data_IF_283658457735
#
_entry.id   IF_283658457735
#
_cell.length_a   1.000
_cell.length_b   1.000
_cell.length_c   1.000
_cell.angle_alpha   90.00
_cell.angle_beta   90.00
_cell.angle_gamma   90.00
#
_symmetry.space_group_name_H-M   'P 1'
#
loop_
_entity.id
_entity.type
_entity.pdbx_description
1 polymer ?
#
# COMPACT_ATOMS: atom_id res chain seq x y z
N UNK A 1 -6.30 -17.85 -25.93
CA UNK A 1 -6.48 -16.71 -24.76
C UNK A 1 -4.76 -16.30 -24.47
N UNK A 2 -4.83 -15.41 -24.57
CA UNK A 2 -3.15 -15.28 -24.27
C UNK A 2 -3.32 -13.99 -22.77
N UNK A 3 -2.28 -14.71 -21.82
CA UNK A 3 -2.57 -14.04 -20.01
C UNK A 3 -0.94 -13.16 -20.09
N UNK A 4 -1.47 -11.79 -19.51
CA UNK A 4 0.12 -11.40 -19.43
C UNK A 4 0.00 -11.58 -17.32
N UNK A 5 0.48 -12.19 -16.80
CA UNK A 5 0.63 -12.49 -15.47
C UNK A 5 1.54 -11.59 -14.58
N UNK A 6 1.30 -10.91 -13.50
CA UNK A 6 1.81 -9.88 -12.77
C UNK A 6 2.27 -10.68 -11.02
N UNK A 7 3.50 -10.59 -10.85
CA UNK A 7 3.57 -11.06 -9.28
C UNK A 7 4.75 -10.22 -8.14
N UNK A 8 3.95 -9.69 -7.51
CA UNK A 8 4.58 -8.75 -6.45
C UNK A 8 5.29 -9.83 -5.26
N UNK A 9 6.89 -10.00 -5.09
CA UNK A 9 7.28 -10.73 -4.11
C UNK A 9 7.07 -9.89 -3.49
N UNK A 10 6.89 -9.31 -2.45
CA UNK A 10 7.17 -8.20 -0.85
C UNK A 10 7.51 -9.13 0.10
N UNK A 11 8.45 -8.73 1.39
CA UNK A 11 8.64 -9.15 2.55
C UNK A 11 7.66 -9.89 3.00
N UNK A 12 6.42 -9.62 3.00
CA UNK A 12 5.59 -10.64 4.05
C UNK A 12 4.24 -11.38 2.72
N UNK A 13 4.32 -11.23 2.08
CA UNK A 13 2.89 -11.43 1.30
C UNK A 13 3.92 -12.17 -0.22
N UNK A 14 3.07 -12.60 -0.89
CA UNK A 14 3.43 -12.48 -2.88
C UNK A 14 1.71 -12.38 -3.03
N UNK A 15 1.77 -11.47 -4.14
CA UNK A 15 0.27 -10.99 -4.67
C UNK A 15 0.58 -11.66 -5.87
N UNK A 16 -0.09 -12.09 -6.93
CA UNK A 16 -0.15 -12.24 -8.23
C UNK A 16 -1.87 -11.97 -8.72
N UNK A 17 -1.61 -11.27 -9.94
CA UNK A 17 -2.73 -10.62 -10.95
C UNK A 17 -2.29 -11.09 -12.08
N UNK A 18 -3.41 -11.45 -13.22
CA UNK A 18 -3.67 -12.02 -14.66
C UNK A 18 -4.87 -11.19 -15.45
N UNK A 19 -4.05 -10.74 -16.66
CA UNK A 19 -4.71 -9.59 -17.60
C UNK A 19 -4.91 -10.65 -19.15
N UNK A 20 -6.00 -10.51 -19.36
CA UNK A 20 -6.04 -10.92 -20.98
C UNK A 20 -5.42 -10.12 -21.77
N UNK A 21 -4.51 -10.23 -22.79
CA UNK A 21 -3.25 -9.91 -23.70
C UNK A 21 -4.21 -9.78 -25.20
N UNK A 22 -5.11 -10.29 -25.24
CA UNK A 22 -5.76 -10.20 -26.83
C UNK A 22 -6.83 -9.46 -27.56
N UNK A 23 -7.01 -8.21 -26.26
CA UNK A 23 -7.60 -7.00 -26.56
C UNK A 23 -7.43 -6.34 -26.02
N UNK A 24 -6.61 -4.76 -26.50
CA UNK A 24 -5.98 -4.16 -25.71
C UNK A 24 -6.98 -3.59 -25.11
N UNK A 25 -8.19 -2.97 -25.63
CA UNK A 25 -8.83 -2.37 -24.89
C UNK A 25 -10.15 -3.06 -24.17
N UNK A 26 -10.10 -3.86 -23.97
CA UNK A 26 -10.87 -4.53 -22.87
C UNK A 26 -10.21 -5.76 -21.74
N UNK A 27 -8.96 -5.14 -21.44
CA UNK A 27 -7.83 -5.97 -20.25
C UNK A 27 -9.05 -6.52 -19.09
N UNK A 28 -9.80 -7.89 -18.99
CA UNK A 28 -10.26 -8.45 -18.19
C UNK A 28 -9.25 -8.60 -17.05
N UNK A 29 -9.31 -8.27 -15.97
CA UNK A 29 -8.31 -8.59 -15.13
C UNK A 29 -9.14 -10.09 -14.10
N UNK A 30 -8.29 -10.93 -13.48
CA UNK A 30 -8.55 -12.40 -13.42
C UNK A 30 -8.11 -11.85 -11.95
N UNK A 31 -9.31 -11.96 -11.10
CA UNK A 31 -9.08 -12.49 -9.46
C UNK A 31 -7.86 -12.65 -8.79
N UNK A 32 -7.38 -11.52 -8.32
CA UNK A 32 -5.91 -11.43 -7.55
C UNK A 32 -6.24 -11.94 -6.18
N UNK A 33 -5.16 -12.74 -5.95
CA UNK A 33 -4.70 -13.31 -5.14
C UNK A 33 -3.48 -13.26 -4.01
N UNK A 34 -3.51 -13.41 -3.13
CA UNK A 34 -2.11 -13.45 -2.42
C UNK A 34 -2.21 -14.32 -1.22
N UNK A 35 -0.48 -14.88 -1.15
CA UNK A 35 -0.01 -15.95 -0.61
C UNK A 35 1.06 -14.95 0.95
N UNK A 36 0.87 -15.45 1.80
CA UNK A 36 1.48 -15.36 3.03
C UNK A 36 2.89 -16.26 2.66
N UNK A 37 4.66 -16.33 2.87
CA UNK A 37 5.28 -17.14 2.94
C UNK A 37 6.02 -16.12 3.47
N UNK A 38 7.27 -17.50 3.88
CA UNK A 38 8.73 -16.70 4.46
C UNK A 38 9.71 -17.34 3.66
N UNK A 39 9.48 -17.95 2.33
CA UNK A 39 10.31 -18.41 1.46
C UNK A 39 9.94 -17.47 0.22
N UNK A 40 10.67 -17.18 -0.37
CA UNK A 40 10.23 -16.51 -1.43
C UNK A 40 10.19 -16.91 -2.88
N UNK A 41 10.79 -18.03 -3.04
CA UNK A 41 10.65 -19.15 -4.19
C UNK A 41 9.66 -19.91 -4.31
N UNK A 42 9.52 -20.74 -2.88
CA UNK A 42 8.16 -21.03 -2.49
C UNK A 42 7.28 -20.10 -2.59
N UNK A 43 7.08 -19.35 -2.33
CA UNK A 43 5.88 -18.13 -2.57
C UNK A 43 4.94 -17.66 -3.37
N UNK A 44 6.59 -17.95 -4.73
CA UNK A 44 6.04 -17.24 -5.98
C UNK A 44 5.77 -18.85 -6.83
N UNK A 45 5.83 -19.72 -6.54
CA UNK A 45 5.62 -20.79 -7.05
C UNK A 45 3.72 -21.61 -6.51
N UNK A 46 3.96 -21.39 -5.44
CA UNK A 46 2.78 -21.74 -4.61
C UNK A 46 1.81 -20.75 -5.14
N UNK A 47 1.91 -19.53 -5.05
CA UNK A 47 0.56 -18.08 -5.40
C UNK A 47 0.67 -18.33 -7.41
N UNK A 48 1.66 -18.54 -7.87
CA UNK A 48 1.45 -19.14 -9.52
C UNK A 48 0.63 -20.41 -9.42
N UNK A 49 1.09 -21.45 -8.72
CA UNK A 49 -0.13 -22.68 -8.82
C UNK A 49 -1.55 -22.48 -8.30
N UNK A 50 -1.57 -21.86 -7.25
CA UNK A 50 -3.06 -21.65 -6.53
C UNK A 50 -3.67 -20.07 -7.47
N UNK A 51 -3.25 -19.40 -8.38
CA UNK A 51 -3.51 -18.46 -8.91
C UNK A 51 -3.85 -19.07 -10.62
N UNK A 52 -3.63 -20.00 -11.19
CA UNK A 52 -3.57 -20.31 -12.31
C UNK A 52 -4.89 -21.61 -12.15
N UNK A 53 -4.54 -22.79 -11.12
CA UNK A 53 -5.75 -23.23 -10.87
C UNK A 53 -6.77 -22.75 -10.14
N UNK A 54 -6.57 -22.12 -9.55
CA UNK A 54 -8.48 -20.95 -9.06
C UNK A 54 -9.39 -20.33 -10.30
N UNK A 55 -8.25 -19.76 -11.28
CA UNK A 55 -8.63 -19.27 -12.46
C UNK A 55 -8.87 -19.71 -13.72
N UNK A 56 -8.66 -21.52 -13.74
CA UNK A 56 -8.71 -22.17 -14.34
C UNK A 56 -8.03 -22.25 -15.74
N UNK A 57 -6.51 -21.35 -15.46
CA UNK A 57 -5.70 -20.94 -16.38
C UNK A 57 -4.54 -21.95 -16.62
N UNK A 58 -4.79 -22.42 -17.98
CA UNK A 58 -3.58 -23.44 -18.42
C UNK A 58 -2.23 -22.55 -18.83
N UNK A 59 -1.09 -23.56 -18.34
CA UNK A 59 0.06 -22.75 -18.62
C UNK A 59 0.41 -22.21 -19.70
N UNK A 60 -0.26 -23.08 -21.21
CA UNK A 60 0.22 -22.75 -22.11
C UNK A 60 -0.70 -21.26 -22.67
N UNK A 61 -1.46 -20.87 -22.02
CA UNK A 61 -2.26 -19.57 -21.99
C UNK A 61 -1.25 -18.63 -21.57
N UNK A 62 -0.13 -18.78 -20.54
CA UNK A 62 0.59 -17.65 -19.96
C UNK A 62 1.74 -17.50 -21.15
N UNK A 63 1.04 -15.94 -22.07
CA UNK A 63 2.53 -15.71 -22.55
C UNK A 63 3.83 -14.93 -22.06
N UNK A 64 3.85 -14.18 -20.74
CA UNK A 64 4.41 -14.02 -19.73
C UNK A 64 4.00 -13.69 -18.19
N UNK A 65 5.19 -13.29 -17.55
CA UNK A 65 5.29 -13.53 -15.95
C UNK A 65 5.84 -11.35 -16.27
N UNK A 66 5.32 -11.06 -15.21
CA UNK A 66 6.00 -9.86 -14.77
C UNK A 66 5.97 -9.66 -13.36
N UNK A 67 7.67 -9.75 -12.44
CA UNK A 67 7.93 -10.04 -11.36
C UNK A 67 8.48 -8.60 -11.52
N UNK A 68 7.95 -8.12 -9.95
CA UNK A 68 8.37 -7.00 -9.31
C UNK A 68 8.83 -7.44 -7.51
N UNK A 69 8.92 -6.35 -6.75
CA UNK A 69 9.18 -6.66 -5.17
C UNK A 69 10.59 -7.24 -4.82
N UNK A 70 11.18 -6.84 -3.49
CA UNK A 70 12.36 -6.98 -2.85
C UNK A 70 12.57 -8.54 -3.16
N UNK A 71 11.75 -9.81 -3.21
CA UNK A 71 11.95 -11.29 -2.97
C UNK A 71 11.99 -11.53 -4.31
N UNK A 72 12.10 -10.80 -5.62
CA UNK A 72 12.07 -11.05 -6.96
C UNK A 72 13.06 -11.22 -7.33
N UNK A 73 14.43 -10.93 -6.25
CA UNK A 73 15.80 -11.16 -7.26
C UNK A 73 16.34 -12.66 -6.88
N UNK A 74 15.17 -13.83 -5.88
CA UNK A 74 15.37 -15.05 -5.99
C UNK A 74 14.50 -15.91 -6.62
N UNK A 75 14.40 -15.22 -8.03
CA UNK A 75 13.72 -15.56 -8.98
C UNK A 75 14.30 -15.44 -10.17
N UNK A 76 14.11 -16.91 -11.04
CA UNK A 76 15.05 -16.97 -12.37
C UNK A 76 14.42 -16.32 -13.39
N UNK A 77 14.46 -16.01 -14.46
CA UNK A 77 14.18 -15.49 -15.74
C UNK A 77 13.18 -16.43 -15.84
N UNK A 78 12.92 -17.53 -15.50
CA UNK A 78 11.94 -18.03 -16.04
C UNK A 78 11.15 -18.91 -15.26
N UNK A 79 9.78 -18.87 -15.04
CA UNK A 79 8.84 -19.25 -14.31
C UNK A 79 8.00 -20.26 -14.94
N UNK A 80 8.46 -22.20 -14.27
CA UNK A 80 7.87 -22.80 -15.28
C UNK A 80 7.75 -22.85 -16.31
N UNK A 81 9.36 -22.56 -17.03
CA UNK A 81 9.16 -22.39 -18.38
C UNK A 81 9.16 -20.95 -19.34
N UNK A 82 8.18 -20.46 -18.63
CA UNK A 82 7.39 -18.93 -18.99
C UNK A 82 8.75 -17.68 -18.98
N UNK A 83 8.74 -17.27 -20.31
CA UNK A 83 10.09 -15.71 -20.09
C UNK A 83 9.15 -15.14 -18.76
N UNK A 84 9.78 -14.61 -17.80
CA UNK A 84 9.83 -13.23 -16.77
C UNK A 84 10.39 -12.15 -16.79
N UNK A 85 9.95 -10.96 -16.57
CA UNK A 85 10.98 -9.95 -16.83
C UNK A 85 10.80 -9.27 -16.12
N UNK A 86 12.13 -8.90 -15.18
CA UNK A 86 11.93 -8.05 -13.41
C UNK A 86 11.89 -6.61 -13.76
N UNK A 87 11.10 -6.01 -13.07
CA UNK A 87 10.52 -5.05 -13.23
C UNK A 87 10.80 -4.01 -11.74
N UNK A 88 11.13 -2.43 -11.96
CA UNK A 88 11.44 -1.49 -10.66
C UNK A 88 10.09 -1.82 -9.91
N UNK A 89 10.00 -1.99 -8.25
CA UNK A 89 9.02 -2.04 -7.54
C UNK A 89 7.97 -0.11 -8.07
N UNK A 90 9.33 0.80 -7.66
CA UNK A 90 8.52 2.14 -7.98
C UNK A 90 8.27 2.26 -8.75
N UNK A 91 8.29 1.72 -10.07
CA UNK A 91 7.42 1.58 -11.76
C UNK A 91 6.08 1.11 -11.17
N UNK A 92 6.16 0.04 -10.63
CA UNK A 92 4.75 -0.89 -10.64
C UNK A 92 3.98 -0.21 -9.48
N UNK A 93 4.64 0.50 -8.54
CA UNK A 93 3.64 1.56 -7.56
C UNK A 93 3.03 2.63 -8.30
N UNK A 94 3.85 3.22 -9.02
CA UNK A 94 3.12 4.69 -9.58
C UNK A 94 2.15 4.26 -10.64
N UNK A 95 2.47 3.12 -11.95
CA UNK A 95 1.65 2.59 -12.59
C UNK A 95 0.62 2.21 -11.86
N UNK A 96 0.61 1.00 -11.34
CA UNK A 96 -0.57 0.66 -10.67
C UNK A 96 -1.54 1.30 -9.74
N UNK A 97 -0.89 2.54 -8.93
CA UNK A 97 -1.34 4.07 -8.09
C UNK A 97 -2.29 4.55 -9.15
N UNK A 98 -1.99 4.82 -9.93
CA UNK A 98 -2.85 5.68 -11.54
C UNK A 98 -3.89 5.16 -12.25
N UNK A 99 -3.09 3.48 -12.46
CA UNK A 99 -4.28 2.75 -12.65
C UNK A 99 -5.48 2.28 -11.74
N UNK A 100 -5.52 2.42 -10.95
CA UNK A 100 -6.73 1.87 -9.57
C UNK A 100 -7.33 2.48 -9.18
N UNK A 101 -6.66 4.25 -9.39
CA UNK A 101 -7.33 5.61 -9.07
C UNK A 101 -8.04 6.28 -10.34
N UNK A 102 -7.65 5.95 -11.22
CA UNK A 102 -7.96 6.95 -12.33
C UNK A 102 -7.25 7.92 -12.82
N UNK A 103 -6.48 8.03 -12.00
CA UNK A 103 -5.92 9.73 -11.56
C UNK A 103 -5.04 9.72 -13.09
N UNK A 104 -4.57 10.76 -13.90
CA UNK A 104 -3.90 11.15 -14.49
C UNK A 104 -2.17 11.49 -13.64
N UNK A 105 -2.14 12.22 -12.70
CA UNK A 105 -1.07 12.63 -11.86
C UNK A 105 -1.17 12.49 -10.43
N UNK A 106 -0.95 11.65 -9.37
CA UNK A 106 -0.99 11.87 -8.55
C UNK A 106 0.28 11.50 -7.38
N UNK A 107 0.50 11.10 -5.98
CA UNK A 107 1.52 10.78 -5.20
C UNK A 107 0.80 9.55 -4.76
N UNK A 108 1.33 8.71 -5.02
CA UNK A 108 1.23 6.75 -4.75
C UNK A 108 1.54 6.81 -3.26
N UNK A 109 1.25 6.36 -2.70
CA UNK A 109 1.76 6.34 -1.15
C UNK A 109 1.87 4.56 -0.77
N UNK A 110 2.78 3.72 -1.02
CA UNK A 110 2.67 2.43 -1.17
C UNK A 110 3.06 1.98 0.22
N UNK A 111 2.03 1.57 1.22
CA UNK A 111 1.99 1.20 2.64
C UNK A 111 1.99 -0.32 2.75
N UNK A 112 3.29 -0.50 2.78
CA UNK A 112 3.64 -2.48 2.91
C UNK A 112 3.78 -2.82 4.27
N UNK A 113 5.20 -3.51 4.48
CA UNK A 113 5.77 -3.48 6.01
C UNK A 113 6.87 -2.38 5.80
N UNK A 114 7.21 -1.31 5.05
CA UNK A 114 7.58 -0.32 5.13
C UNK A 114 6.60 0.34 4.08
N UNK A 115 6.83 1.89 3.94
CA UNK A 115 6.12 2.65 3.23
C UNK A 115 6.88 3.21 2.22
N UNK A 116 6.76 3.53 1.06
CA UNK A 116 7.28 4.23 0.02
C UNK A 116 6.33 5.41 -0.80
N UNK A 117 6.79 6.54 -1.19
CA UNK A 117 6.35 7.50 -1.60
C UNK A 117 6.88 7.69 -3.21
N UNK A 118 6.16 7.30 -3.98
CA UNK A 118 5.71 7.47 -5.54
C UNK A 118 5.26 8.96 -6.26
N UNK A 119 5.66 10.01 -6.80
CA UNK A 119 5.23 10.75 -7.78
C UNK A 119 5.00 9.98 -9.38
N UNK A 120 3.85 9.96 -9.45
CA UNK A 120 3.50 9.51 -10.78
C UNK A 120 2.44 9.95 -11.60
N UNK A 121 2.78 9.74 -12.91
CA UNK A 121 1.94 10.91 -14.07
C UNK A 121 1.76 9.69 -15.52
N UNK A 122 0.84 10.13 -16.29
CA UNK A 122 0.91 9.81 -17.85
C UNK A 122 1.31 10.90 -18.38
N UNK A 123 2.55 10.29 -19.19
CA UNK A 123 2.82 10.99 -20.07
C UNK A 123 3.20 10.20 -22.11
N UNK A 124 2.10 10.72 -22.59
CA UNK A 124 2.36 9.89 -24.05
C UNK A 124 2.01 8.42 -24.32
N UNK A 125 1.10 8.05 -23.05
CA UNK A 125 0.66 6.96 -23.12
C UNK A 125 1.58 5.58 -22.12
N UNK A 126 2.24 6.86 -22.05
CA UNK A 126 3.45 5.90 -20.36
C UNK A 126 3.05 6.59 -19.34
N UNK A 127 3.53 5.49 -18.03
CA UNK A 127 3.61 6.09 -16.68
C UNK A 127 5.05 6.52 -16.66
N UNK A 128 5.29 7.83 -15.70
CA UNK A 128 6.58 8.04 -15.30
C UNK A 128 6.53 7.98 -14.15
N UNK A 129 7.21 7.60 -13.42
CA UNK A 129 7.09 7.41 -11.86
C UNK A 129 8.20 7.82 -11.76
N UNK A 130 8.88 8.63 -10.46
CA UNK A 130 9.96 8.99 -9.89
C UNK A 130 9.73 8.50 -8.17
N UNK A 131 10.44 8.14 -7.66
CA UNK A 131 10.77 7.76 -6.07
C UNK A 131 11.06 8.76 -5.41
N UNK A 132 10.35 9.49 -4.36
CA UNK A 132 10.85 10.66 -3.92
C UNK A 132 11.04 10.19 -2.05
N UNK A 133 11.18 8.85 -1.96
CA UNK A 133 10.99 8.59 -0.88
C UNK A 133 10.72 7.26 0.16
N UNK A 134 10.91 7.57 1.25
CA UNK A 134 10.07 6.58 2.07
C UNK A 134 10.33 6.36 3.40
N UNK A 135 9.59 5.60 4.41
CA UNK A 135 9.66 5.51 5.76
C UNK A 135 10.24 3.93 5.82
N UNK A 136 11.20 3.66 6.97
CA UNK A 136 10.90 2.50 7.53
C UNK A 136 9.01 2.06 8.35
N UNK A 137 8.75 3.06 8.34
CA UNK A 137 7.17 3.45 9.54
C UNK A 137 6.28 2.66 8.34
N UNK A 138 5.47 1.31 8.82
CA UNK A 138 4.78 0.71 8.68
C UNK A 138 3.78 -0.33 9.03
N UNK A 139 3.51 -1.45 8.19
CA UNK A 139 2.46 -2.33 9.08
C UNK A 139 3.82 -3.69 9.45
N UNK A 140 5.23 -3.46 9.16
CA UNK A 140 6.40 -3.67 10.24
C UNK A 140 6.28 -3.06 11.71
N UNK A 141 6.12 -1.89 11.78
CA UNK A 141 6.33 -0.98 12.38
C UNK A 141 4.67 -1.33 13.50
N UNK A 142 3.40 -1.22 13.48
CA UNK A 142 2.65 -1.61 13.72
C UNK A 142 2.52 -3.06 14.37
N UNK A 143 3.53 -4.24 14.00
CA UNK A 143 3.40 -6.00 14.16
C UNK A 143 4.37 -5.46 15.13
N UNK A 144 5.33 -4.85 14.96
CA UNK A 144 6.50 -5.31 15.71
C UNK A 144 6.09 -4.49 17.08
N UNK A 145 5.73 -3.25 17.50
CA UNK A 145 5.24 -2.31 18.41
C UNK A 145 4.09 -3.23 19.51
N UNK A 146 2.90 -3.43 18.67
CA UNK A 146 2.16 -4.19 19.10
C UNK A 146 2.62 -5.33 19.88
N UNK A 147 3.74 -6.25 19.43
CA UNK A 147 3.69 -7.19 19.26
C UNK A 147 4.69 -7.25 21.31
N UNK A 148 5.25 -6.19 21.23
CA UNK A 148 6.40 -5.93 22.02
C UNK A 148 5.36 -5.03 23.21
N UNK A 149 4.45 -4.43 23.31
CA UNK A 149 3.74 -3.16 23.99
C UNK A 149 2.63 -4.26 24.25
N UNK A 150 1.60 -5.16 23.90
CA UNK A 150 0.52 -5.60 23.64
C UNK A 150 1.06 -7.25 24.21
N UNK A 151 1.83 -7.76 23.58
CA UNK A 151 1.98 -9.07 23.35
C UNK A 151 0.93 -9.86 22.62
N UNK A 152 0.47 -8.91 21.05
CA UNK A 152 -0.38 -9.20 20.31
C UNK A 152 0.88 -9.35 18.72
N UNK A 153 0.73 -10.08 18.01
CA UNK A 153 1.06 -10.48 16.55
C UNK A 153 0.30 -10.44 15.97
N UNK A 154 -1.21 -11.13 15.94
CA UNK A 154 -2.24 -11.17 15.24
C UNK A 154 -2.66 -9.61 14.54
N UNK A 155 -2.71 -9.39 13.38
CA UNK A 155 -3.10 -8.28 12.77
C UNK A 155 -4.23 -7.73 13.21
N UNK A 156 -5.60 -8.87 12.74
CA UNK A 156 -6.46 -8.78 12.59
C UNK A 156 -7.32 -8.86 14.25
N UNK A 157 -6.90 -9.47 14.94
CA UNK A 157 -6.95 -9.13 16.92
C UNK A 157 -6.65 -7.57 16.82
N UNK A 158 -5.78 -7.09 16.21
CA UNK A 158 -4.87 -5.17 16.39
C UNK A 158 -6.02 -4.86 16.42
N UNK A 159 -6.39 -4.74 15.12
CA UNK A 159 -7.32 -4.30 13.98
C UNK A 159 -8.48 -3.95 14.97
N UNK A 160 -9.22 -5.51 15.57
CA UNK A 160 -10.16 -5.15 16.50
C UNK A 160 -10.29 -4.52 17.81
N UNK A 161 -8.96 -4.41 18.62
CA UNK A 161 -8.92 -3.84 19.44
C UNK A 161 -8.91 -2.34 19.30
N UNK A 162 -8.43 -1.67 18.54
CA UNK A 162 -8.27 -0.07 17.35
C UNK A 162 -9.44 -0.08 17.26
N UNK A 163 -10.30 -0.57 17.20
CA UNK A 163 -11.62 -0.29 17.16
C UNK A 163 -12.12 0.65 17.91
N UNK A 164 -12.48 -0.03 19.41
CA UNK A 164 -12.56 0.56 20.44
C UNK A 164 -11.80 1.58 21.73
N UNK A 165 -10.90 2.28 20.99
CA UNK A 165 -9.76 2.93 21.42
C UNK A 165 -9.89 4.22 21.62
N UNK A 166 -9.67 4.46 22.71
CA UNK A 166 -9.49 6.03 22.93
C UNK A 166 -8.56 6.78 23.01
N UNK A 167 -8.35 7.38 21.49
CA UNK A 167 -6.80 8.34 21.35
C UNK A 167 -6.75 9.32 22.69
N UNK A 168 -7.74 9.71 23.07
CA UNK A 168 -7.57 11.32 23.84
C UNK A 168 -6.85 10.59 24.76
N UNK A 169 -6.53 9.41 24.98
CA UNK A 169 -6.23 9.18 26.43
C UNK A 169 -4.69 8.66 25.95
N UNK A 170 -3.92 8.48 24.67
CA UNK A 170 -2.74 8.43 24.66
C UNK A 170 -1.91 9.30 23.88
N UNK A 171 -2.83 10.30 22.98
CA UNK A 171 -2.11 11.51 22.33
C UNK A 171 -2.33 12.82 22.83
N UNK A 172 -0.74 13.73 22.90
CA UNK A 172 -1.04 14.87 23.58
C UNK A 172 -1.71 15.78 21.88
N UNK A 173 -3.34 16.37 22.28
CA UNK A 173 -3.77 17.36 20.74
C UNK A 173 -3.09 18.59 21.35
N UNK A 174 -3.43 19.66 20.13
CA UNK A 174 -3.29 21.00 20.74
C UNK A 174 -4.20 21.23 21.54
N UNK A 175 -5.40 20.94 21.59
CA UNK A 175 -6.38 21.53 22.88
C UNK A 175 -6.07 21.56 24.35
N UNK A 176 -5.14 20.43 24.48
CA UNK A 176 -4.70 20.00 25.67
C UNK A 176 -3.49 20.59 26.23
N UNK A 177 -2.98 21.70 25.24
CA UNK A 177 -1.99 22.77 25.01
C UNK A 177 -2.73 23.90 25.55
N UNK A 178 -3.64 24.01 24.62
CA UNK A 178 -4.12 25.54 24.95
C UNK A 178 -5.30 26.00 24.27
N UNK A 179 -5.95 26.69 24.99
CA UNK A 179 -7.28 27.42 24.33
C UNK A 179 -7.56 28.23 23.51
N UNK A 180 -6.34 28.65 23.32
CA UNK A 180 -5.93 29.95 22.33
C UNK A 180 -5.96 29.02 20.91
N UNK A 181 -6.85 29.67 20.07
CA UNK A 181 -6.53 29.75 18.46
C UNK A 181 -5.34 29.96 17.93
N UNK A 182 -4.39 28.80 17.77
CA UNK A 182 -3.39 29.32 17.08
C UNK A 182 -2.96 29.19 15.36
N UNK A 183 -3.95 29.91 15.23
CA UNK A 183 -3.82 30.46 13.62
C UNK A 183 -3.80 29.24 12.75
N UNK A 184 -5.22 28.72 12.85
CA UNK A 184 -5.58 27.03 12.00
C UNK A 184 -5.07 26.10 12.42
N UNK A 185 -4.61 26.31 13.34
CA UNK A 185 -4.38 24.35 14.26
C UNK A 185 -5.57 24.08 14.45
N UNK A 186 -6.35 23.28 14.15
CA UNK A 186 -7.08 22.97 15.18
C UNK A 186 -7.19 22.15 16.17
N UNK A 187 -8.18 21.85 17.05
CA UNK A 187 -7.44 21.07 18.59
C UNK A 187 -7.71 20.05 18.74
N UNK A 188 -8.13 19.15 17.67
CA UNK A 188 -8.03 18.08 17.53
C UNK A 188 -6.64 17.57 16.90
N UNK A 189 -5.88 18.29 16.27
CA UNK A 189 -4.71 17.61 15.66
C UNK A 189 -3.41 17.11 16.29
N UNK A 190 -2.88 16.11 16.66
CA UNK A 190 -1.90 15.57 17.44
C UNK A 190 -1.14 16.64 17.82
N UNK A 191 -0.56 16.47 18.47
CA UNK A 191 0.97 17.70 18.82
C UNK A 191 2.02 16.57 19.21
N UNK A 192 1.81 15.86 19.94
CA UNK A 192 2.80 14.38 20.38
C UNK A 192 1.63 12.81 20.22
N UNK A 193 2.25 12.23 19.44
CA UNK A 193 1.48 10.85 19.74
C UNK A 193 2.34 10.11 21.08
N UNK A 194 2.15 9.30 21.84
CA UNK A 194 2.16 8.66 22.95
C UNK A 194 2.50 9.81 24.35
N UNK A 195 2.42 11.46 23.90
CA UNK A 195 2.71 12.38 24.63
C UNK A 195 1.62 12.68 25.78
N UNK A 196 0.63 12.17 25.72
CA UNK A 196 -0.40 12.05 27.36
C UNK A 196 -0.63 10.70 27.52
N UNK A 197 0.43 9.65 27.50
CA UNK A 197 -0.18 8.35 27.87
C UNK A 197 -0.74 8.44 29.46
N UNK A 198 -1.77 8.14 28.96
CA UNK A 198 -2.38 7.68 30.52
C UNK A 198 -1.85 6.19 31.58
N UNK A 199 -1.92 6.76 32.47
CA UNK A 199 -1.49 5.09 33.55
C UNK A 199 -2.36 4.01 32.97
N UNK A 200 -3.83 4.58 32.92
CA UNK A 200 -5.03 3.83 33.09
C UNK A 200 -5.52 3.37 32.01
N UNK A 201 -4.17 4.11 30.58
CA UNK A 201 -4.68 3.41 29.33
C UNK A 201 -5.43 1.80 29.04
N UNK A 202 -6.37 1.55 28.44
CA UNK A 202 -6.41 0.19 27.94
C UNK A 202 -5.49 -0.34 26.95
N UNK A 203 -5.32 -1.77 26.81
CA UNK A 203 -5.07 -2.13 25.22
C UNK A 203 -5.90 -1.82 24.34
N UNK A 204 -6.96 -1.91 23.95
CA UNK A 204 -7.83 -0.93 22.67
C UNK A 204 -7.04 0.58 23.12
N UNK A 205 -6.56 1.04 23.97
CA UNK A 205 -6.58 2.63 23.92
C UNK A 205 -4.96 2.77 22.70
N UNK A 206 -4.02 1.83 23.52
CA UNK A 206 -2.41 1.80 23.15
C UNK A 206 -2.36 1.33 21.45
N UNK A 207 -3.94 0.11 21.21
CA UNK A 207 -3.47 -0.41 19.51
C UNK A 207 -3.69 0.74 18.81
N UNK A 208 -5.26 1.54 19.55
CA UNK A 208 -5.36 2.64 18.51
C UNK A 208 -4.08 3.67 18.19
N UNK A 209 -3.00 4.29 19.46
CA UNK A 209 -2.52 5.15 19.39
C UNK A 209 -1.29 4.46 18.79
N UNK A 210 -1.11 2.98 18.30
CA UNK A 210 0.25 2.65 17.57
C UNK A 210 -0.57 2.75 16.22
N UNK A 211 -1.08 2.74 15.86
CA UNK A 211 -1.67 2.50 14.72
C UNK A 211 -2.17 4.60 14.14
N UNK A 212 -2.69 5.17 14.92
CA UNK A 212 -2.84 6.17 14.74
C UNK A 212 -1.49 7.22 14.51
N UNK A 213 -0.49 6.40 15.03
CA UNK A 213 1.01 7.04 14.89
C UNK A 213 1.62 6.65 13.38
N UNK A 214 1.32 5.77 13.32
CA UNK A 214 2.17 4.72 11.43
C UNK A 214 0.89 5.60 10.68
N UNK A 215 -0.49 5.50 11.25
CA UNK A 215 -0.86 6.63 9.97
C UNK A 215 -0.80 8.25 9.82
N UNK A 216 -0.83 8.86 10.82
CA UNK A 216 -0.03 10.36 10.77
C UNK A 216 0.94 10.21 10.36
N UNK A 217 2.00 9.83 10.54
CA UNK A 217 3.70 9.59 9.81
C UNK A 217 3.33 9.79 8.89
N UNK A 218 3.08 8.52 8.40
CA UNK A 218 2.57 8.17 6.61
C UNK A 218 2.08 9.76 5.73
N UNK A 219 0.98 10.03 6.47
CA UNK A 219 0.21 11.06 6.08
C UNK A 219 0.85 12.23 5.83
N UNK A 220 1.73 12.51 7.22
CA UNK A 220 2.30 13.91 6.67
C UNK A 220 3.34 13.82 5.65
N UNK A 221 3.98 12.85 5.76
CA UNK A 221 4.74 12.25 4.83
C UNK A 221 4.65 12.73 3.21
N UNK A 222 3.17 11.89 3.01
CA UNK A 222 2.49 12.39 1.55
C UNK A 222 2.00 13.22 1.34
N UNK A 223 1.35 14.34 2.61
CA UNK A 223 1.66 15.95 2.48
C UNK A 223 2.71 16.89 1.89
N UNK A 224 3.44 16.55 2.61
CA UNK A 224 5.06 17.04 2.04
C UNK A 224 5.46 16.86 0.54
N UNK A 225 5.32 15.32 -0.04
CA UNK A 225 5.57 15.12 -1.40
C UNK A 225 4.26 15.63 -2.34
N UNK A 226 2.57 15.72 -1.71
CA UNK A 226 2.08 16.59 -3.09
C UNK A 226 2.99 17.65 -2.70
N UNK A 227 3.07 18.46 -1.85
CA UNK A 227 3.05 20.17 -1.86
C UNK A 227 3.96 20.13 -2.49
N UNK A 228 5.37 19.28 -2.38
CA UNK A 228 6.33 19.47 -3.43
C UNK A 228 6.50 19.42 -4.71
N UNK A 229 5.21 18.55 -5.19
CA UNK A 229 5.17 18.23 -6.55
C UNK A 229 3.89 19.04 -6.97
N UNK A 230 3.19 19.76 -6.31
CA UNK A 230 2.29 20.86 -6.72
C UNK A 230 0.85 20.18 -7.16
N UNK A 231 0.50 18.77 -6.42
CA UNK A 231 -0.54 17.99 -6.44
C UNK A 231 -1.45 18.17 -4.99
N UNK A 232 -2.56 17.84 -5.15
CA UNK A 232 -3.24 17.74 -4.24
C UNK A 232 -3.68 16.36 -4.17
N UNK A 233 -4.07 15.10 -5.11
CA UNK A 233 -3.78 13.55 -5.17
C UNK A 233 -2.96 12.85 -4.79
N UNK A 234 -3.31 11.82 -3.86
CA UNK A 234 -2.64 10.91 -3.13
C UNK A 234 -3.40 9.69 -3.15
N UNK A 235 -2.91 8.70 -3.42
CA UNK A 235 -3.49 7.58 -3.52
C UNK A 235 -2.73 6.54 -2.72
N UNK A 236 -3.59 6.28 -1.56
CA UNK A 236 -3.03 5.01 -0.65
C UNK A 236 -3.11 3.54 -1.34
N UNK A 237 -1.94 3.03 -1.34
CA UNK A 237 -1.83 1.44 -1.68
C UNK A 237 -1.17 0.83 -0.11
N UNK A 238 -1.50 -0.14 -0.50
CA UNK A 238 -0.74 -1.61 0.15
C UNK A 238 -1.92 -2.14 1.10
N UNK A 239 -0.84 -3.16 1.57
CA UNK A 239 -1.96 -4.30 2.93
C UNK A 239 -2.48 -3.00 4.00
N UNK A 240 -1.99 -1.98 4.49
CA UNK A 240 -2.59 -1.20 5.79
C UNK A 240 -3.24 -0.31 5.08
N UNK A 241 -4.01 0.11 3.27
CA UNK A 241 -5.04 0.82 3.19
C UNK A 241 -6.10 0.15 3.57
N UNK A 242 -6.77 -1.46 4.01
CA UNK A 242 -7.76 -2.17 3.74
C UNK A 242 -7.94 -2.19 5.41
N UNK A 243 -6.39 -1.35 6.50
CA UNK A 243 -7.38 -0.96 8.02
C UNK A 243 -8.19 -0.43 7.83
N UNK A 244 -9.30 -0.65 8.80
CA UNK A 244 -10.61 0.27 9.25
C UNK A 244 -10.16 1.83 9.23
N UNK A 245 -9.05 1.70 10.18
CA UNK A 245 -8.62 3.01 11.10
C UNK A 245 -7.82 3.75 10.16
N UNK A 246 -7.80 3.40 8.78
CA UNK A 246 -6.95 4.45 7.84
C UNK A 246 -7.80 5.62 7.30
N UNK A 247 -9.11 4.69 6.89
CA UNK A 247 -9.96 6.24 6.39
C UNK A 247 -10.33 7.33 7.23
N UNK A 248 -10.70 6.89 8.56
CA UNK A 248 -11.16 8.45 9.64
C UNK A 248 -9.58 8.85 10.03
N UNK A 249 -8.50 7.93 9.73
CA UNK A 249 -7.36 9.04 10.05
C UNK A 249 -7.11 10.33 8.62
N UNK A 250 -6.84 9.58 7.38
CA UNK A 250 -6.66 10.64 5.82
C UNK A 250 -8.00 11.09 5.85
N UNK A 251 -9.04 11.16 6.82
CA UNK A 251 -10.22 12.17 6.17
C UNK A 251 -10.08 13.53 7.04
N UNK A 252 -8.99 13.15 8.41
CA UNK A 252 -8.76 14.19 9.02
C UNK A 252 -7.69 14.96 8.50
N UNK A 253 -6.86 14.36 8.13
CA UNK A 253 -5.61 14.69 7.12
C UNK A 253 -5.80 15.40 6.00
N UNK A 254 -7.11 14.89 5.30
CA UNK A 254 -7.57 15.94 3.93
C UNK A 254 -8.12 17.19 4.54
N UNK A 255 -8.83 16.92 5.17
CA UNK A 255 -9.36 18.35 5.58
C UNK A 255 -8.37 19.42 6.18
N UNK A 256 -7.50 19.08 6.97
CA UNK A 256 -6.05 19.89 7.66
C UNK A 256 -5.16 20.02 7.08
N UNK A 257 -4.62 19.67 5.83
CA UNK A 257 -3.75 19.80 4.81
C UNK A 257 -4.36 19.90 3.50
N UNK A 258 -5.58 20.49 3.31
CA UNK A 258 -6.05 20.63 2.00
C UNK A 258 -5.71 19.54 0.81
N UNK A 259 -5.61 18.53 1.27
CA UNK A 259 -5.09 17.30 0.45
C UNK A 259 -6.28 15.93 0.31
N UNK A 260 -6.32 15.43 -1.15
CA UNK A 260 -7.26 14.10 -1.73
C UNK A 260 -6.81 13.12 -1.54
N UNK A 261 -6.97 12.39 -0.13
CA UNK A 261 -6.36 10.84 0.15
C UNK A 261 -7.21 10.16 0.00
N UNK A 262 -7.42 9.33 -1.01
CA UNK A 262 -8.36 8.52 -1.66
C UNK A 262 -7.72 6.82 -1.33
N UNK A 263 -8.33 6.06 -1.10
CA UNK A 263 -8.13 4.11 -1.36
C UNK A 263 -8.88 3.98 -2.31
N UNK A 264 -8.45 3.53 -3.43
CA UNK A 264 -9.02 3.13 -4.27
C UNK A 264 -9.51 1.52 -4.14
N UNK A 265 -10.55 1.01 -5.26
CA UNK A 265 -10.93 -0.48 -4.84
C UNK A 265 -9.45 -1.13 -5.49
N UNK A 266 -9.22 -2.22 -4.87
CA UNK A 266 -8.06 -2.80 -4.97
C UNK A 266 -6.97 -2.52 -4.90
N UNK A 267 -6.23 -1.29 -4.19
CA UNK A 267 -5.54 -0.40 -3.46
C UNK A 267 -4.33 -1.75 -3.10
N UNK A 268 -4.72 -2.34 -2.34
CA UNK A 268 -3.85 -3.84 -1.80
C UNK A 268 -2.83 -4.62 -2.84
N UNK A 269 -3.93 -4.63 -3.72
CA UNK A 269 -3.09 -5.02 -5.66
C UNK A 269 -2.22 -4.06 -6.30
N UNK A 270 -2.64 -3.02 -5.90
CA UNK A 270 -2.15 -1.70 -6.95
C UNK A 270 -0.61 -2.44 -7.74
N UNK A 271 0.47 -2.07 -6.64
CA UNK A 271 1.84 -2.66 -7.15
C UNK A 271 1.67 -3.83 -8.34
N UNK A 272 1.09 -5.09 -8.06
CA UNK A 272 1.06 -6.06 -8.97
C UNK A 272 0.19 -6.01 -10.11
N UNK A 273 -0.49 -4.91 -9.97
CA UNK A 273 -1.40 -4.51 -11.17
C UNK A 273 -0.15 -4.12 -12.04
N UNK A 274 0.35 -2.84 -11.71
CA UNK A 274 1.20 -1.76 -12.02
C UNK A 274 2.29 -2.91 -12.64
N UNK A 275 2.87 -3.96 -12.46
CA UNK A 275 3.82 -4.64 -12.76
C UNK A 275 3.09 -5.43 -14.01
N UNK A 276 1.63 -6.27 -14.39
CA UNK A 276 1.50 -6.80 -14.89
C UNK A 276 1.17 -5.72 -16.22
N UNK A 277 0.73 -4.37 -15.87
CA UNK A 277 0.25 -3.65 -17.23
C UNK A 277 1.82 -3.00 -17.78
N UNK A 278 3.00 -2.93 -17.53
CA UNK A 278 4.03 -2.56 -17.88
C UNK A 278 4.40 -3.31 -19.09
N UNK A 279 3.71 -4.31 -19.49
CA UNK A 279 3.69 -5.24 -20.77
C UNK A 279 2.94 -4.66 -22.04
N UNK A 280 2.12 -4.20 -22.13
CA UNK A 280 1.15 -3.15 -22.30
C UNK A 280 1.78 -1.33 -23.06
N UNK A 281 2.21 -1.01 -22.07
CA UNK A 281 2.67 0.32 -22.50
C UNK A 281 4.15 -0.06 -23.61
N UNK A 282 4.47 -0.93 -23.67
CA UNK A 282 5.91 -1.12 -24.88
C UNK A 282 4.97 -1.78 -26.30
N UNK A 283 3.78 -1.67 -26.13
CA UNK A 283 2.83 -2.14 -27.48
C UNK A 283 2.30 -0.40 -28.14
N UNK A 284 2.65 0.49 -27.56
CA UNK A 284 2.41 2.23 -28.18
C UNK A 284 3.29 2.29 -28.06
#
# INVERSE_FOLDING_TARGET
>A
MSIIIGIDVGGSTTKIVGFTADEPHKKQIFSPIFVKASDPVASVYGAFGKFTSANGIALSDVKKVMITGVGSAFVDDRLYGIETRHLSEFECVGRGGLYVSGYENAIIVSMGTGTAVVSAKNEAGRTVSEYMGGTGVGGGTIVGLSKQILGISDIDHLIGLAETGDIEKIDLRIGDITKKDLGGLPSYMTASNFGKLDDMASKSDLALGIVNMVFESIGMLAVFAARSKKTRDVVLTGNLSKMPQAVPIFEILSQMFDMNFVIPKNSEFATVIGAALAEFENEI
#
